data_IF_776607630852
#
_entry.id   IF_776607630852
#
_cell.length_a   1.000
_cell.length_b   1.000
_cell.length_c   1.000
_cell.angle_alpha   90.00
_cell.angle_beta   90.00
_cell.angle_gamma   90.00
#
_symmetry.space_group_name_H-M   'P 1'
#
loop_
_entity.id
_entity.type
_entity.pdbx_description
1 polymer ?
#
# COMPACT_ATOMS: atom_id res chain seq x y z
N UNK A 1 -1.62 -17.92 -1.29
CA UNK A 1 -2.44 -17.44 0.07
C UNK A 1 -1.44 -16.25 0.88
N UNK A 2 -2.18 -15.10 0.62
CA UNK A 2 -1.31 -14.10 1.80
C UNK A 2 -1.30 -14.52 2.82
N UNK A 3 -2.44 -14.27 3.32
CA UNK A 3 -2.88 -15.19 4.61
C UNK A 3 -4.01 -15.41 5.27
N UNK A 4 -3.90 -16.36 5.96
CA UNK A 4 -4.91 -17.05 6.88
C UNK A 4 -4.42 -16.93 8.47
N UNK A 5 -5.52 -16.18 9.39
CA UNK A 5 -4.83 -16.00 10.87
C UNK A 5 -3.86 -15.09 11.12
N UNK A 6 -3.76 -13.77 11.40
CA UNK A 6 -2.72 -13.11 11.93
C UNK A 6 -3.04 -12.64 13.04
N UNK A 7 -2.17 -13.01 14.27
CA UNK A 7 -2.20 -12.50 15.47
C UNK A 7 -1.40 -11.39 15.62
N UNK A 8 -1.94 -10.38 16.43
CA UNK A 8 -1.08 -9.30 17.07
C UNK A 8 0.39 -9.55 17.56
N UNK A 9 1.21 -9.69 17.05
CA UNK A 9 3.17 -9.49 17.49
C UNK A 9 3.29 -8.96 18.23
N UNK A 10 2.12 -7.95 19.18
CA UNK A 10 2.90 -7.40 20.45
C UNK A 10 2.18 -7.68 21.58
N UNK A 11 0.66 -7.91 21.11
CA UNK A 11 -0.01 -8.38 22.23
C UNK A 11 -0.88 -8.98 22.28
N UNK A 12 -0.73 -10.66 21.02
CA UNK A 12 -1.48 -11.90 20.33
C UNK A 12 -3.17 -11.16 20.41
N UNK A 13 -3.04 -9.62 20.08
CA UNK A 13 -4.57 -9.92 20.10
C UNK A 13 -4.90 -9.88 18.79
N UNK A 14 -6.55 -9.94 18.45
CA UNK A 14 -6.95 -9.74 16.96
C UNK A 14 -6.78 -9.06 16.16
N UNK A 15 -6.32 -9.55 14.46
CA UNK A 15 -6.11 -8.47 13.49
C UNK A 15 -7.32 -8.37 12.54
N UNK A 16 -7.50 -7.20 12.48
CA UNK A 16 -8.73 -7.05 11.62
C UNK A 16 -8.13 -6.52 10.22
N UNK A 17 -8.65 -6.82 9.12
CA UNK A 17 -8.05 -6.85 7.61
C UNK A 17 -8.67 -4.78 7.38
N UNK A 18 -7.98 -4.23 6.56
CA UNK A 18 -8.36 -2.99 6.50
C UNK A 18 -7.41 -2.39 5.33
N UNK A 19 -7.69 -1.28 4.96
CA UNK A 19 -6.52 -0.85 3.70
C UNK A 19 -6.43 0.53 4.25
N UNK A 20 -4.98 1.59 3.56
CA UNK A 20 -4.67 2.15 3.86
C UNK A 20 -5.18 3.57 2.45
N UNK A 21 -5.94 4.83 3.10
CA UNK A 21 -6.31 5.30 1.81
C UNK A 21 -4.88 6.41 1.44
N UNK A 22 -4.95 6.64 0.24
CA UNK A 22 -4.16 7.91 -0.39
C UNK A 22 -4.94 8.74 -1.08
N UNK A 23 -4.92 9.75 0.04
CA UNK A 23 -6.04 11.01 -0.99
C UNK A 23 -4.71 12.17 -1.76
N UNK A 24 -5.14 11.98 -2.87
CA UNK A 24 -4.55 13.12 -3.82
C UNK A 24 -5.38 14.02 -4.42
N UNK A 25 -5.16 15.15 -5.29
CA UNK A 25 -6.01 16.34 -5.46
C UNK A 25 -6.51 15.19 -6.94
N UNK A 26 -6.36 14.47 -7.32
CA UNK A 26 -7.06 13.57 -8.39
C UNK A 26 -8.36 12.38 -8.16
N UNK A 27 -7.65 12.42 -6.50
CA UNK A 27 -8.90 11.10 -5.88
C UNK A 27 -8.32 10.34 -5.04
N UNK A 28 -9.23 9.64 -4.05
CA UNK A 28 -9.01 8.55 -2.98
C UNK A 28 -8.44 7.29 -3.69
N UNK A 29 -7.49 6.88 -3.47
CA UNK A 29 -6.78 5.36 -3.97
C UNK A 29 -6.73 4.71 -2.36
N UNK A 30 -6.90 3.58 -2.85
CA UNK A 30 -5.84 2.27 -1.46
C UNK A 30 -4.71 2.33 -2.22
N UNK A 31 -3.54 2.42 -1.24
CA UNK A 31 -2.36 2.18 -1.04
C UNK A 31 -1.92 1.38 -1.92
N UNK A 32 -0.68 1.28 -2.13
CA UNK A 32 0.02 0.45 -3.95
C UNK A 32 1.60 0.29 -3.09
N UNK A 33 2.31 -0.72 -3.49
CA UNK A 33 3.72 -0.63 -3.29
C UNK A 33 4.10 -0.27 -4.66
N UNK A 34 5.31 0.05 -5.02
CA UNK A 34 6.00 -0.03 -5.88
C UNK A 34 7.84 -0.64 -5.52
N UNK A 35 8.33 -1.12 -6.71
CA UNK A 35 9.93 -1.38 -6.42
C UNK A 35 10.52 -0.72 -6.52
N UNK A 36 11.64 -0.47 -5.69
CA UNK A 36 12.66 0.16 -5.93
C UNK A 36 12.32 1.92 -5.33
N UNK A 37 13.42 2.52 -5.67
CA UNK A 37 13.49 4.16 -5.12
C UNK A 37 12.59 4.79 -5.72
N UNK A 38 11.85 5.73 -5.29
CA UNK A 38 11.07 7.11 -6.61
C UNK A 38 11.91 7.48 -7.43
N UNK A 39 11.79 7.54 -8.83
CA UNK A 39 12.82 8.27 -9.83
C UNK A 39 11.92 9.56 -10.48
N UNK A 40 12.77 10.74 -10.68
CA UNK A 40 11.78 11.67 -11.12
C UNK A 40 11.57 11.56 -12.12
N UNK A 41 9.95 12.21 -12.89
CA UNK A 41 10.16 12.09 -14.66
C UNK A 41 10.76 13.52 -14.69
N UNK A 42 11.44 13.11 -15.69
CA UNK A 42 12.14 14.75 -16.58
C UNK A 42 11.69 14.77 -18.50
N UNK A 43 11.66 15.49 -18.73
CA UNK A 43 10.71 15.70 -19.84
C UNK A 43 11.78 16.99 -20.52
N UNK A 44 12.56 16.86 -21.82
CA UNK A 44 13.97 17.98 -22.36
C UNK A 44 14.37 18.49 -21.26
N UNK A 45 15.02 17.98 -20.11
CA UNK A 45 15.69 17.83 -19.27
C UNK A 45 15.19 19.31 -18.14
N UNK A 46 13.98 19.44 -18.15
CA UNK A 46 12.63 20.00 -17.11
C UNK A 46 12.10 18.84 -15.97
N UNK A 47 12.24 18.95 -14.94
CA UNK A 47 11.56 18.49 -14.17
C UNK A 47 9.74 18.41 -14.37
N UNK A 48 9.44 17.35 -14.83
CA UNK A 48 7.95 17.35 -14.71
C UNK A 48 6.72 16.70 -13.92
N UNK A 49 7.45 15.90 -13.06
CA UNK A 49 6.95 15.45 -11.82
C UNK A 49 7.84 14.49 -10.79
N UNK A 50 7.63 14.87 -9.18
CA UNK A 50 8.70 14.36 -8.53
C UNK A 50 8.63 12.96 -8.49
N UNK A 51 7.88 12.24 -8.56
CA UNK A 51 7.57 10.73 -8.61
C UNK A 51 7.01 10.41 -10.03
N UNK A 52 7.71 9.31 -10.66
CA UNK A 52 7.56 8.94 -12.07
C UNK A 52 6.17 7.92 -11.90
N UNK A 53 4.77 8.00 -11.71
CA UNK A 53 3.54 7.37 -11.64
C UNK A 53 4.13 5.97 -12.19
N UNK A 54 4.08 4.85 -11.64
CA UNK A 54 4.38 3.50 -12.11
C UNK A 54 3.25 2.87 -12.85
N UNK A 55 3.17 2.02 -13.64
CA UNK A 55 2.01 1.53 -14.49
C UNK A 55 0.95 0.82 -13.37
N UNK A 56 -0.23 0.89 -13.71
CA UNK A 56 -0.54 -0.61 -13.32
C UNK A 56 -0.34 -1.77 -12.72
N UNK A 57 0.49 -2.58 -13.71
CA UNK A 57 1.09 -3.92 -13.86
C UNK A 57 2.53 -3.60 -13.39
N UNK A 58 2.61 -2.69 -12.61
CA UNK A 58 4.24 -2.01 -11.71
C UNK A 58 3.86 -1.93 -10.41
N UNK A 59 2.94 -1.73 -9.84
CA UNK A 59 2.24 -1.47 -8.62
C UNK A 59 1.57 -2.85 -8.28
N UNK A 60 1.74 -3.35 -6.88
CA UNK A 60 0.90 -4.16 -5.93
C UNK A 60 0.07 -3.51 -5.21
N UNK A 61 -1.19 -4.09 -4.58
CA UNK A 61 -1.90 -3.34 -4.10
C UNK A 61 -1.28 -4.23 -2.65
N UNK A 62 -1.92 -3.01 -1.71
CA UNK A 62 -1.53 -3.34 -0.16
C UNK A 62 -2.56 -3.28 0.50
N UNK A 63 -2.90 -4.84 1.41
CA UNK A 63 -3.86 -4.93 2.30
C UNK A 63 -3.09 -4.66 3.60
N UNK A 64 -3.81 -3.40 4.77
CA UNK A 64 -3.25 -3.23 6.11
C UNK A 64 -4.33 -4.12 7.18
N UNK A 65 -3.58 -4.67 8.38
CA UNK A 65 -4.10 -5.55 9.02
C UNK A 65 -3.67 -4.45 10.69
N UNK A 66 -4.89 -4.40 11.01
CA UNK A 66 -4.99 -3.59 12.23
C UNK A 66 -5.74 -4.50 13.31
N UNK A 67 -4.29 -4.21 14.86
CA UNK A 67 -5.07 -5.09 15.90
C UNK A 67 -6.03 -4.35 16.60
N UNK A 68 -7.22 -4.98 16.71
CA UNK A 68 -8.27 -4.35 17.49
C UNK A 68 -7.86 -3.82 18.91
N UNK A 69 -7.01 -4.64 19.27
CA UNK A 69 -6.64 -4.39 21.17
C UNK A 69 -5.64 -3.04 21.10
N UNK A 70 -4.41 -3.36 20.35
CA UNK A 70 -3.21 -2.39 20.47
C UNK A 70 -3.16 -1.15 19.18
N UNK A 71 -3.73 -1.07 18.58
CA UNK A 71 -3.81 -0.45 17.45
C UNK A 71 -2.37 -0.36 16.22
N UNK A 72 -1.71 -1.63 16.74
CA UNK A 72 -0.39 -1.96 16.09
C UNK A 72 -1.29 -2.21 14.56
N UNK A 73 -0.26 -1.89 13.37
CA UNK A 73 -0.44 -1.94 12.04
C UNK A 73 0.85 -2.82 11.42
N UNK A 74 0.33 -3.48 10.54
CA UNK A 74 0.95 -4.57 9.56
C UNK A 74 0.59 -4.60 8.07
N UNK A 75 1.35 -4.49 7.27
CA UNK A 75 0.77 -4.56 5.52
C UNK A 75 1.78 -5.11 5.14
N UNK A 76 1.01 -5.92 3.96
CA UNK A 76 1.12 -6.85 2.77
C UNK A 76 0.75 -5.98 1.50
N UNK A 77 2.25 -6.09 0.55
CA UNK A 77 1.71 -6.14 -0.71
C UNK A 77 1.06 -7.91 -1.76
N UNK A 78 0.10 -7.58 -2.12
CA UNK A 78 -0.05 -8.89 -2.69
C UNK A 78 -1.92 -8.38 -3.78
N UNK A 79 -1.39 -9.06 -4.63
CA UNK A 79 -2.35 -8.98 -6.21
C UNK A 79 -4.12 -9.04 -5.75
N UNK A 80 -4.12 -9.73 -4.18
CA UNK A 80 -5.46 -10.83 -3.92
C UNK A 80 -5.93 -9.15 -3.12
N UNK A 81 -5.92 -8.34 -3.03
CA UNK A 81 -5.87 -6.96 -2.09
C UNK A 81 -6.42 -6.08 -3.50
N UNK A 82 -6.32 -6.11 -4.43
CA UNK A 82 -6.61 -5.71 -5.67
C UNK A 82 -8.53 -4.86 -5.14
N UNK A 83 -8.68 -3.41 -5.58
CA UNK A 83 -9.98 -3.20 -5.49
C UNK A 83 -10.66 -3.89 -6.87
N UNK A 84 -11.61 -4.29 -6.49
CA UNK A 84 -12.38 -5.28 -7.60
C UNK A 84 -13.41 -4.44 -8.19
#
# INVERSE_FOLDING_TARGET
MCQSDLSCPKCNGEMIQGYVLDKSVGGVSSSQWAEGKPVRRTYFGFVVAEIKIPKSEEVIPIGTFRCQSCGYLESYACGEFAVK
#
